data_IF_801183548354
#
_entry.id   IF_801183548354
#
_cell.length_a   1.000
_cell.length_b   1.000
_cell.length_c   1.000
_cell.angle_alpha   90.00
_cell.angle_beta   90.00
_cell.angle_gamma   90.00
#
_symmetry.space_group_name_H-M   'P 1'
#
loop_
_entity.id
_entity.type
_entity.pdbx_description
1 polymer ?
#
# COMPACT_ATOMS: atom_id res chain seq x y z
N UNK A 1 -7.83 1.05 12.07
CA UNK A 1 -7.61 1.01 13.09
C UNK A 1 -6.11 1.15 13.30
N UNK A 2 -5.11 2.01 13.78
CA UNK A 2 -4.00 2.45 13.46
C UNK A 2 -3.12 1.29 14.15
N UNK A 3 -1.85 1.31 13.30
CA UNK A 3 -1.09 0.09 13.90
C UNK A 3 0.16 0.10 13.52
N UNK A 4 1.11 0.89 14.53
CA UNK A 4 2.73 1.25 14.33
C UNK A 4 3.41 0.00 13.84
N UNK A 5 3.03 -1.28 14.66
CA UNK A 5 4.44 -2.83 14.01
C UNK A 5 3.83 -3.13 12.94
N UNK A 6 2.31 -2.95 12.15
CA UNK A 6 2.12 -3.43 10.74
C UNK A 6 2.82 -2.15 9.94
N UNK A 7 3.09 -1.26 10.00
CA UNK A 7 3.37 -0.26 9.02
C UNK A 7 5.13 -0.25 9.01
N UNK A 8 5.95 -0.47 10.37
CA UNK A 8 6.98 -0.96 10.42
C UNK A 8 7.30 -2.06 9.17
N UNK A 9 6.43 -3.03 9.76
CA UNK A 9 6.58 -4.83 8.80
C UNK A 9 6.20 -4.21 7.22
N UNK A 10 5.40 -3.49 6.83
CA UNK A 10 5.16 -3.20 5.37
C UNK A 10 6.80 -2.11 4.92
N UNK A 11 6.96 -1.32 5.71
CA UNK A 11 8.20 -0.31 5.09
C UNK A 11 9.55 -1.43 5.20
N UNK A 12 9.24 -2.50 5.73
CA UNK A 12 10.54 -3.70 5.71
C UNK A 12 10.28 -4.14 4.51
N UNK A 13 9.18 -4.12 3.76
CA UNK A 13 9.24 -5.07 2.36
C UNK A 13 9.62 -4.23 1.05
N UNK A 14 10.48 -5.04 0.24
CA UNK A 14 10.40 -4.03 -1.13
C UNK A 14 9.09 -3.91 -1.56
N UNK A 15 9.78 -2.73 -3.01
CA UNK A 15 8.24 -2.09 -3.53
C UNK A 15 7.81 -3.13 -3.69
N UNK A 16 6.26 -3.57 -4.02
CA UNK A 16 5.29 -4.35 -4.17
C UNK A 16 5.28 -4.51 -5.87
N UNK A 17 5.70 -3.50 -6.37
CA UNK A 17 5.13 -2.98 -7.96
C UNK A 17 6.54 -3.02 -8.50
N UNK A 18 7.71 -2.93 -8.40
CA UNK A 18 9.21 -2.60 -8.83
C UNK A 18 10.49 -3.21 -8.13
N UNK A 19 9.86 -4.06 -7.45
CA UNK A 19 10.99 -4.73 -6.17
C UNK A 19 11.88 -3.91 -5.79
N UNK A 20 12.13 -2.54 -5.67
CA UNK A 20 12.83 -1.88 -4.70
C UNK A 20 13.28 -2.00 -3.59
N UNK A 21 14.53 -2.25 -2.84
CA UNK A 21 14.42 -2.92 -1.61
C UNK A 21 13.75 -1.62 -0.76
N UNK A 22 13.84 -0.35 -0.87
CA UNK A 22 13.68 0.38 0.11
C UNK A 22 12.04 1.53 -0.21
N UNK A 23 11.16 1.15 0.92
CA UNK A 23 9.48 1.46 0.79
C UNK A 23 9.12 1.79 1.52
N UNK A 24 8.13 2.79 0.92
CA UNK A 24 7.21 3.59 2.27
C UNK A 24 5.94 2.79 2.63
N UNK A 25 4.99 2.72 3.81
CA UNK A 25 3.98 2.40 3.76
C UNK A 25 2.82 3.51 3.63
N UNK A 26 2.29 2.80 1.94
CA UNK A 26 1.18 3.68 1.21
C UNK A 26 -0.25 3.17 1.32
N UNK A 27 -0.56 4.05 2.26
CA UNK A 27 -1.94 4.13 2.59
C UNK A 27 -2.92 4.15 1.22
N UNK A 28 -4.45 3.33 1.02
CA UNK A 28 -5.20 3.66 -0.08
C UNK A 28 -5.97 4.80 0.12
N UNK A 29 -5.88 4.73 -1.46
CA UNK A 29 -6.63 5.71 -2.22
C UNK A 29 -7.85 6.07 -1.81
N UNK A 30 -8.83 4.87 -1.49
CA UNK A 30 -10.27 4.67 -1.33
C UNK A 30 -10.66 5.36 -0.54
N UNK A 31 -12.15 5.64 -0.12
CA UNK A 31 -13.09 6.24 0.73
C UNK A 31 -13.56 4.94 1.62
N UNK A 32 -14.20 3.77 1.01
CA UNK A 32 -14.37 2.66 2.30
C UNK A 32 -13.15 1.98 2.04
N UNK A 33 -12.06 2.05 2.39
CA UNK A 33 -10.85 1.88 2.78
C UNK A 33 -10.57 2.49 4.34
N UNK A 34 -11.50 3.70 4.33
CA UNK A 34 -11.53 4.58 5.72
C UNK A 34 -11.20 5.92 5.38
N UNK A 35 -10.47 6.06 4.03
CA UNK A 35 -9.59 7.96 3.99
C UNK A 35 -11.14 8.71 4.01
N UNK A 36 -10.44 9.64 4.71
CA UNK A 36 -11.66 10.83 4.58
C UNK A 36 -10.48 12.37 4.46
N UNK A 37 -10.95 13.32 4.51
CA UNK A 37 -10.62 14.77 4.65
C UNK A 37 -9.35 15.00 5.40
N UNK A 38 -7.89 15.05 5.26
CA UNK A 38 -6.87 14.72 6.11
C UNK A 38 -6.93 13.33 7.15
N UNK A 39 -7.34 12.03 6.48
CA UNK A 39 -7.50 11.30 7.28
C UNK A 39 -7.11 10.13 6.31
N UNK A 40 -6.16 9.17 6.78
CA UNK A 40 -5.54 8.63 6.36
C UNK A 40 -6.81 6.91 6.54
N UNK A 41 -6.24 6.24 5.36
CA UNK A 41 -7.20 5.09 5.19
C UNK A 41 -6.48 4.08 6.24
N UNK A 42 -6.68 3.16 7.03
CA UNK A 42 -7.03 2.03 7.80
C UNK A 42 -5.66 1.44 7.64
N UNK A 43 -4.56 1.19 8.34
CA UNK A 43 -3.52 0.43 8.39
C UNK A 43 -3.34 -0.41 7.86
N UNK A 44 -4.65 -1.48 8.02
CA UNK A 44 -4.81 -3.02 6.68
C UNK A 44 -5.02 -2.54 5.55
N UNK A 45 -5.22 -1.56 5.49
CA UNK A 45 -5.01 -1.33 3.53
C UNK A 45 -3.71 -0.40 3.12
N UNK A 46 -3.30 -1.45 3.57
CA UNK A 46 -1.61 -0.24 3.46
C UNK A 46 -0.52 -1.16 2.59
N UNK A 47 0.59 -0.77 1.33
CA UNK A 47 1.15 -1.53 0.81
C UNK A 47 2.44 -0.77 0.61
N UNK A 48 4.10 -1.58 0.36
CA UNK A 48 5.12 -1.25 0.42
C UNK A 48 5.55 -0.65 -0.85
N UNK A 49 5.12 0.48 -1.02
CA UNK A 49 6.25 1.27 -2.30
C UNK A 49 6.95 2.50 -2.02
N UNK A 50 8.27 2.30 -2.65
CA UNK A 50 9.17 3.10 -3.33
C UNK A 50 8.16 4.63 -3.54
N UNK A 51 9.50 5.79 -3.38
CA UNK A 51 8.51 7.39 -3.30
C UNK A 51 8.30 6.90 -4.72
N UNK A 52 8.85 6.82 -5.65
CA UNK A 52 8.22 7.23 -7.02
C UNK A 52 7.12 6.10 -7.39
N UNK A 53 7.06 5.09 -7.06
CA UNK A 53 5.80 4.35 -7.36
C UNK A 53 4.57 4.86 -6.36
N UNK A 54 4.78 5.03 -5.52
CA UNK A 54 4.21 5.77 -4.37
C UNK A 54 3.28 7.47 -4.86
N UNK A 55 4.18 7.82 -5.43
CA UNK A 55 3.55 9.15 -5.88
C UNK A 55 2.79 9.07 -7.48
N UNK A 56 3.55 8.42 -7.93
CA UNK A 56 2.75 7.23 -9.46
C UNK A 56 1.02 6.88 -8.78
N UNK A 57 1.28 6.14 -7.88
CA UNK A 57 -0.18 5.60 -7.35
C UNK A 57 -1.19 6.74 -6.37
N UNK A 58 -0.53 7.95 -5.83
CA UNK A 58 -1.43 8.39 -5.06
C UNK A 58 -1.56 9.73 -6.29
N UNK A 59 -0.98 9.73 -7.41
CA UNK A 59 -1.86 10.89 -8.43
C UNK A 59 -2.48 9.95 -9.90
N UNK A 60 -2.86 8.90 -8.99
CA UNK A 60 -3.24 8.11 -10.26
C UNK A 60 -2.84 8.26 -11.56
N UNK A 61 -1.77 8.46 -11.94
CA UNK A 61 -0.55 8.29 -12.49
C UNK A 61 -0.95 7.44 -14.16
N UNK A 62 -1.59 7.75 -15.18
CA UNK A 62 -1.68 6.13 -16.20
C UNK A 62 -2.45 4.86 -15.53
N UNK A 63 -3.30 5.25 -14.67
CA UNK A 63 -4.35 4.33 -14.22
C UNK A 63 -5.86 5.27 -13.84
N UNK A 64 -7.02 4.41 -14.59
CA UNK A 64 -8.36 5.42 -14.39
C UNK A 64 -8.76 5.18 -12.75
N UNK A 65 -9.59 5.49 -11.79
CA UNK A 65 -10.28 5.38 -10.47
C UNK A 65 -10.63 4.01 -10.03
N UNK A 66 -10.85 2.85 -11.00
CA UNK A 66 -11.56 1.79 -11.01
C UNK A 66 -10.43 0.95 -11.18
N UNK A 67 -9.98 1.13 -12.22
CA UNK A 67 -8.49 -0.14 -12.69
C UNK A 67 -7.46 0.09 -11.27
N UNK A 68 -6.99 1.46 -11.07
CA UNK A 68 -6.31 1.99 -9.40
C UNK A 68 -6.67 1.56 -8.25
N UNK A 69 -8.39 0.86 -8.45
CA UNK A 69 -8.61 0.00 -7.32
C UNK A 69 -8.09 -1.38 -7.13
N UNK A 70 -8.59 -1.71 -8.34
CA UNK A 70 -8.78 -3.05 -8.82
C UNK A 70 -7.12 -3.65 -8.69
N UNK A 71 -5.97 -2.89 -9.34
CA UNK A 71 -4.13 -2.36 -8.64
C UNK A 71 -4.15 -2.99 -7.72
N UNK A 72 -4.73 -1.74 -6.55
CA UNK A 72 -4.33 -1.96 -5.49
C UNK A 72 -4.86 -2.80 -4.71
N UNK A 73 -5.61 -3.86 -4.86
CA UNK A 73 -6.04 -4.68 -4.08
C UNK A 73 -5.60 -6.27 -4.55
N UNK A 74 -4.91 -6.23 -6.14
CA UNK A 74 -3.90 -7.40 -6.13
C UNK A 74 -2.79 -7.26 -5.56
N UNK A 75 -2.18 -5.65 -5.32
CA UNK A 75 -0.75 -5.43 -4.42
C UNK A 75 -0.93 -5.38 -2.90
N UNK A 76 -2.63 -5.56 -2.38
CA UNK A 76 -2.63 -5.77 -1.06
C UNK A 76 -2.68 -6.64 -0.81
N UNK A 77 -3.42 -8.15 -1.57
CA UNK A 77 -3.17 -9.49 -1.45
C UNK A 77 -1.99 -9.98 -1.56
N UNK A 78 -0.86 -9.30 -2.24
CA UNK A 78 0.65 -10.07 -2.36
C UNK A 78 1.05 -9.32 -1.32
N UNK A 79 1.17 -7.83 -0.79
CA UNK A 79 1.94 -7.30 0.64
C UNK A 79 1.35 -8.78 2.04
N UNK A 80 -0.20 -8.70 2.20
CA UNK A 80 -0.63 -9.93 2.92
C UNK A 80 0.38 -11.16 2.86
N UNK A 81 0.53 -11.42 1.81
CA UNK A 81 1.15 -13.17 1.21
C UNK A 81 2.65 -13.03 1.61
N UNK A 82 3.49 -11.70 1.47
CA UNK A 82 5.24 -11.25 1.66
C UNK A 82 5.22 -10.78 3.45
N UNK A 83 3.96 -10.97 3.99
CA UNK A 83 3.83 -10.36 5.27
C UNK A 83 3.99 -11.76 6.17
N UNK A 84 2.83 -12.46 5.58
CA UNK A 84 2.94 -14.41 5.96
C UNK A 84 3.70 -15.34 6.42
N UNK A 85 4.56 -14.91 4.79
CA UNK A 85 5.82 -15.82 4.57
C UNK A 85 7.07 -14.79 5.71
N UNK A 86 7.28 -14.39 6.54
CA UNK A 86 8.10 -13.87 7.31
C UNK A 86 7.84 -14.43 8.95
N UNK A 87 6.62 -15.31 8.90
CA UNK A 87 6.77 -15.67 10.27
C UNK A 87 6.87 -17.30 9.93
N UNK A 88 7.52 -17.71 8.86
CA UNK A 88 8.04 -19.07 9.00
C UNK A 88 9.38 -19.21 9.05
#
# INVERSE_FOLDING_TARGET
MRSTKRLNEIRALPCVRCGYPHSQAAHSNFSEHGKGKGIKADDKYTIPLCHSCHQWFDQYRGMGLVESKEWFDKMLEKTERMLNIKDG
#
